data_IF_143737336630
#
_entry.id   IF_143737336630
#
_cell.length_a   1.000
_cell.length_b   1.000
_cell.length_c   1.000
_cell.angle_alpha   90.00
_cell.angle_beta   90.00
_cell.angle_gamma   90.00
#
_symmetry.space_group_name_H-M   'P 1'
#
loop_
_entity.id
_entity.type
_entity.pdbx_description
1 polymer ?
#
# COMPACT_ATOMS: atom_id res chain seq x y z
N UNK A 1 2.47 2.38 -21.62
CA UNK A 1 1.87 3.89 -21.14
C UNK A 1 0.58 4.11 -22.03
N UNK A 2 0.85 4.69 -23.31
CA UNK A 2 -0.25 5.35 -24.05
C UNK A 2 -1.21 4.07 -24.41
N UNK A 3 -0.83 2.88 -24.75
CA UNK A 3 -1.87 1.68 -24.45
C UNK A 3 -2.69 1.43 -23.21
N UNK A 4 -2.59 2.28 -22.57
CA UNK A 4 -3.27 2.06 -20.76
C UNK A 4 -4.07 3.06 -21.08
N UNK A 5 -3.12 4.14 -21.26
CA UNK A 5 -3.96 5.75 -21.11
C UNK A 5 -5.28 5.76 -22.45
N UNK A 6 -4.73 5.05 -23.58
CA UNK A 6 -5.90 4.49 -24.72
C UNK A 6 -7.40 3.69 -24.22
N UNK A 7 -7.07 2.70 -23.43
CA UNK A 7 -8.34 2.10 -22.84
C UNK A 7 -8.54 2.47 -21.31
N UNK A 8 -8.92 3.87 -21.48
CA UNK A 8 -9.35 4.41 -20.13
C UNK A 8 -8.01 4.55 -18.80
N UNK A 9 -7.11 3.98 -18.76
CA UNK A 9 -6.09 4.20 -17.60
C UNK A 9 -5.67 5.34 -17.40
N UNK A 10 -5.13 5.92 -16.31
CA UNK A 10 -4.68 7.53 -16.02
C UNK A 10 -3.65 6.81 -15.45
N UNK A 11 -2.92 7.56 -15.67
CA UNK A 11 -1.29 8.11 -15.41
C UNK A 11 -1.22 9.12 -14.79
N UNK A 12 -0.73 9.10 -13.39
CA UNK A 12 -0.15 10.50 -12.61
C UNK A 12 1.34 10.38 -12.86
N UNK A 13 1.88 11.24 -13.40
CA UNK A 13 3.28 11.74 -13.36
C UNK A 13 3.84 12.25 -12.84
N UNK A 14 5.09 12.20 -12.03
CA UNK A 14 5.72 13.36 -10.97
C UNK A 14 7.04 12.96 -11.91
N UNK A 15 7.84 14.76 -12.38
CA UNK A 15 9.29 14.38 -12.95
C UNK A 15 9.08 14.47 -13.88
N UNK A 16 10.09 13.90 -14.61
CA UNK A 16 10.82 13.57 -15.97
C UNK A 16 9.49 12.03 -16.26
N UNK A 17 9.00 12.52 -17.18
CA UNK A 17 8.34 11.16 -18.04
C UNK A 17 9.07 10.96 -19.03
N UNK A 18 9.37 9.82 -19.40
CA UNK A 18 9.70 9.41 -20.86
C UNK A 18 10.33 10.08 -21.95
N UNK A 19 11.69 10.34 -20.79
CA UNK A 19 12.68 11.21 -22.01
C UNK A 19 13.69 10.67 -22.91
N UNK A 20 13.38 9.06 -23.14
CA UNK A 20 13.75 8.04 -23.70
C UNK A 20 13.02 7.95 -24.94
N UNK A 21 11.78 8.44 -25.37
CA UNK A 21 10.93 8.26 -26.13
C UNK A 21 10.86 9.16 -27.59
N UNK A 22 11.14 8.45 -28.31
CA UNK A 22 10.85 9.03 -29.81
C UNK A 22 10.18 10.59 -29.39
N UNK A 23 10.29 11.39 -30.42
CA UNK A 23 9.08 12.70 -30.15
C UNK A 23 8.04 12.73 -30.52
N UNK A 24 8.01 12.02 -31.53
CA UNK A 24 6.33 11.76 -32.02
C UNK A 24 5.35 10.91 -30.76
N UNK A 25 5.80 9.97 -29.92
CA UNK A 25 5.49 9.14 -29.18
C UNK A 25 5.06 9.93 -27.54
N UNK A 26 5.96 10.86 -27.69
CA UNK A 26 6.09 11.80 -26.83
C UNK A 26 5.23 12.99 -26.62
N UNK A 27 5.07 13.67 -27.73
CA UNK A 27 4.03 14.30 -28.53
C UNK A 27 2.37 13.81 -27.76
N UNK A 28 2.06 12.57 -28.03
CA UNK A 28 1.02 12.23 -28.15
C UNK A 28 0.72 11.25 -26.55
N UNK A 29 2.04 11.19 -26.26
CA UNK A 29 1.72 11.01 -24.36
C UNK A 29 1.45 11.97 -23.81
N UNK A 30 2.06 13.30 -23.79
CA UNK A 30 1.68 14.29 -23.12
C UNK A 30 0.42 15.50 -23.55
N UNK A 31 -0.05 14.86 -24.71
CA UNK A 31 -1.30 15.57 -25.08
C UNK A 31 -2.67 15.30 -24.68
N UNK A 32 -2.45 13.70 -24.02
CA UNK A 32 -3.34 13.08 -23.70
C UNK A 32 -4.27 13.08 -22.56
N UNK A 33 -5.63 13.45 -21.96
CA UNK A 33 -5.84 13.86 -21.16
C UNK A 33 -6.11 13.01 -19.89
N UNK A 34 -5.99 11.98 -20.23
CA UNK A 34 -5.72 10.56 -18.98
C UNK A 34 -4.53 10.64 -18.37
N UNK A 35 -3.28 11.37 -19.03
CA UNK A 35 -1.91 11.90 -18.33
C UNK A 35 -1.96 13.65 -17.52
N UNK A 36 -2.07 13.06 -15.89
CA UNK A 36 -1.91 13.93 -15.04
C UNK A 36 -0.57 14.05 -14.96
N UNK A 37 0.38 15.53 -14.87
CA UNK A 37 1.37 15.90 -14.28
C UNK A 37 1.39 16.65 -13.17
N UNK A 38 2.30 16.46 -11.91
CA UNK A 38 1.60 17.22 -10.59
C UNK A 38 3.57 16.91 -10.10
N UNK A 39 3.81 17.58 -9.64
CA UNK A 39 4.72 17.82 -8.66
C UNK A 39 4.85 17.30 -7.69
N UNK A 40 3.54 16.88 -7.04
CA UNK A 40 3.77 16.22 -6.11
C UNK A 40 2.56 15.28 -5.67
N UNK A 41 2.75 13.70 -5.68
CA UNK A 41 2.03 13.03 -5.83
C UNK A 41 0.89 12.81 -4.49
N UNK A 42 -0.16 12.74 -4.12
CA UNK A 42 -0.62 12.54 -3.05
C UNK A 42 -1.61 10.78 -3.50
N UNK A 43 -1.83 9.82 -2.27
CA UNK A 43 -2.75 9.06 -2.62
C UNK A 43 -4.63 9.23 -3.06
N UNK A 44 -4.76 10.52 -2.86
CA UNK A 44 -5.95 10.74 -2.73
C UNK A 44 -6.22 11.19 -4.54
N UNK A 45 -4.80 11.24 -5.31
CA UNK A 45 -5.01 11.87 -6.59
C UNK A 45 -5.66 10.27 -7.19
N UNK A 46 -5.70 9.30 -7.10
CA UNK A 46 -6.19 8.12 -7.89
C UNK A 46 -7.83 8.02 -7.47
N UNK A 47 -7.92 7.06 -8.49
CA UNK A 47 -9.61 6.99 -8.72
C UNK A 47 -10.31 6.38 -7.73
N UNK A 48 -9.61 5.54 -6.96
CA UNK A 48 -10.38 4.55 -5.59
C UNK A 48 -9.67 5.40 -4.15
N UNK A 49 -9.07 6.11 -4.38
CA UNK A 49 -8.00 6.69 -3.12
C UNK A 49 -6.84 6.23 -2.88
N UNK A 50 -6.23 6.05 -1.44
CA UNK A 50 -5.07 5.39 -1.16
C UNK A 50 -5.92 4.12 -1.21
N UNK A 51 -4.73 3.00 -1.29
CA UNK A 51 -4.70 1.57 -1.17
C UNK A 51 -5.24 1.07 0.26
N UNK A 52 -4.00 1.70 1.39
CA UNK A 52 -3.74 1.56 2.32
C UNK A 52 -4.04 3.06 2.90
N UNK A 53 -4.94 3.22 4.60
CA UNK A 53 -5.08 4.24 4.87
C UNK A 53 -5.03 3.21 6.44
N UNK A 54 -4.26 4.39 7.40
CA UNK A 54 -4.23 3.63 9.03
C UNK A 54 -4.75 5.66 9.66
N UNK A 55 -4.87 4.87 10.98
CA UNK A 55 -4.92 5.80 12.01
C UNK A 55 -3.59 5.93 12.73
N UNK A 56 -3.53 7.24 12.96
CA UNK A 56 -2.34 8.14 13.28
C UNK A 56 -1.27 8.39 12.54
N UNK A 57 -0.21 8.70 12.74
CA UNK A 57 0.81 8.24 11.95
C UNK A 57 2.29 7.96 12.48
N UNK A 58 2.01 6.77 12.73
CA UNK A 58 3.81 5.84 12.87
C UNK A 58 4.04 6.04 12.25
N UNK A 59 6.10 6.06 12.04
CA UNK A 59 6.86 5.88 11.33
C UNK A 59 6.80 4.43 10.72
N UNK A 60 6.42 4.09 9.83
CA UNK A 60 6.60 2.62 9.64
C UNK A 60 6.40 2.54 7.46
N UNK A 61 6.47 1.68 6.96
CA UNK A 61 6.70 0.58 5.76
C UNK A 61 5.49 -0.04 6.24
N UNK A 62 4.49 0.22 5.18
CA UNK A 62 3.74 -0.69 4.45
C UNK A 62 4.07 -1.51 2.85
N UNK A 63 4.05 -2.60 2.87
CA UNK A 63 4.16 -3.37 1.09
C UNK A 63 3.22 -4.11 1.29
N UNK A 64 2.47 -4.40 0.26
CA UNK A 64 1.29 -5.32 -0.76
C UNK A 64 2.21 -5.92 -1.52
N UNK A 65 2.13 -7.67 -1.37
CA UNK A 65 3.04 -8.28 -2.13
C UNK A 65 1.90 -9.68 -2.26
N UNK A 66 1.42 -9.65 -3.38
CA UNK A 66 0.56 -11.02 -4.19
C UNK A 66 1.19 -12.25 -3.85
N UNK A 67 0.45 -12.79 -3.36
CA UNK A 67 1.16 -14.50 -3.22
C UNK A 67 0.41 -15.48 -3.33
N UNK A 68 0.76 -16.93 -3.64
CA UNK A 68 0.13 -17.77 -4.54
C UNK A 68 -1.29 -17.82 -3.67
N UNK A 69 -1.44 -17.87 -2.19
CA UNK A 69 -2.45 -18.33 -1.40
C UNK A 69 -2.93 -16.64 -0.70
N UNK A 70 -2.76 -15.70 -1.45
CA UNK A 70 -3.26 -14.49 -1.27
C UNK A 70 -2.81 -13.07 -1.65
N UNK A 71 -2.87 -12.38 -0.64
CA UNK A 71 -2.02 -11.16 -0.65
C UNK A 71 -1.43 -10.86 0.80
N UNK A 72 0.21 -10.70 1.13
CA UNK A 72 1.10 -10.54 1.95
C UNK A 72 1.32 -8.85 2.43
N UNK A 73 0.89 -8.56 3.78
CA UNK A 73 0.68 -7.06 3.91
C UNK A 73 2.36 -7.23 5.34
N UNK A 74 3.61 -6.50 4.51
CA UNK A 74 4.47 -6.61 5.34
C UNK A 74 4.79 -5.14 5.68
N UNK A 75 4.44 -5.11 7.21
CA UNK A 75 4.82 -3.82 8.16
C UNK A 75 6.05 -3.73 8.58
N UNK A 76 7.05 -3.00 8.53
CA UNK A 76 8.05 -2.41 9.01
C UNK A 76 7.89 -0.91 9.55
N UNK A 77 8.58 -1.19 10.92
CA UNK A 77 8.28 -0.05 11.70
C UNK A 77 9.74 0.58 11.91
N UNK A 78 10.10 1.90 12.02
CA UNK A 78 11.30 3.12 11.60
C UNK A 78 11.02 3.90 13.01
N UNK A 79 10.15 4.36 13.57
CA UNK A 79 10.20 4.66 14.98
C UNK A 79 11.34 3.70 16.22
N UNK A 80 12.89 4.23 15.56
CA UNK A 80 14.03 3.98 16.82
C UNK A 80 13.90 4.75 17.56
N UNK A 81 14.07 4.19 18.82
CA UNK A 81 13.87 5.29 20.12
C UNK A 81 15.94 5.22 20.50
N UNK A 82 16.58 5.98 20.21
CA UNK A 82 18.21 6.05 20.74
C UNK A 82 18.47 6.09 21.89
N UNK A 83 17.64 6.32 23.03
CA UNK A 83 18.21 6.62 24.15
C UNK A 83 17.75 4.91 24.92
N UNK A 84 17.07 3.56 23.94
CA UNK A 84 16.43 2.70 24.38
C UNK A 84 17.17 1.61 23.31
N UNK A 85 18.29 2.07 22.47
CA UNK A 85 18.39 1.77 21.42
C UNK A 85 17.59 0.44 20.84
N UNK A 86 16.19 0.72 20.81
CA UNK A 86 15.32 -0.54 20.07
C UNK A 86 14.45 0.63 19.41
N UNK A 87 13.33 -0.37 18.34
CA UNK A 87 12.21 0.49 18.29
C UNK A 87 10.80 -0.24 19.12
N UNK A 88 10.57 0.84 19.55
CA UNK A 88 9.52 0.24 21.39
C UNK A 88 8.30 -0.34 20.21
N UNK A 89 7.91 -1.63 21.36
CA UNK A 89 6.59 -1.97 20.47
C UNK A 89 5.17 -1.36 20.65
N UNK A 90 4.50 -0.80 19.01
CA UNK A 90 3.31 -0.39 19.26
C UNK A 90 2.27 -0.83 20.15
N UNK A 91 1.59 -0.45 20.63
CA UNK A 91 0.42 -1.12 21.09
C UNK A 91 -0.53 -1.32 20.59
N UNK A 92 -1.11 -0.57 19.26
CA UNK A 92 -2.30 -0.37 18.92
C UNK A 92 -1.90 -0.26 17.69
N UNK A 93 -2.08 -0.73 16.54
CA UNK A 93 -2.30 -0.34 14.54
C UNK A 93 -3.46 -0.37 13.99
N UNK A 94 -4.67 0.53 13.40
CA UNK A 94 -5.69 0.21 12.88
C UNK A 94 -5.23 0.71 11.37
N UNK A 95 -5.42 -0.51 10.76
CA UNK A 95 -5.24 -0.06 9.19
C UNK A 95 -6.58 -0.89 8.50
N UNK A 96 -7.24 0.20 7.48
CA UNK A 96 -7.88 -0.05 6.41
C UNK A 96 -6.97 -0.40 4.94
N UNK A 97 -7.22 -1.68 3.98
CA UNK A 97 -6.65 -1.73 3.55
C UNK A 97 -7.44 -2.14 2.03
N UNK A 98 -7.53 -1.47 1.10
CA UNK A 98 -8.57 -2.02 -0.29
C UNK A 98 -7.74 -2.96 -1.39
N UNK A 99 -7.94 -4.13 -1.04
CA UNK A 99 -7.32 -4.92 -2.03
C UNK A 99 -8.16 -6.28 -2.89
N UNK A 100 -7.95 -6.10 -4.49
CA UNK A 100 -8.83 -7.12 -5.50
C UNK A 100 -8.77 -8.50 -4.86
N UNK A 101 -9.71 -9.46 -4.44
CA UNK A 101 -9.64 -10.58 -4.68
C UNK A 101 -11.04 -10.76 -2.72
N UNK A 102 -11.39 -12.16 -2.96
CA UNK A 102 -12.07 -12.84 -2.13
C UNK A 102 -11.46 -13.25 -1.03
N UNK A 103 -10.91 -12.26 -0.09
CA UNK A 103 -10.09 -12.89 0.72
C UNK A 103 -11.07 -13.42 2.52
N UNK A 104 -10.91 -14.18 2.78
CA UNK A 104 -11.87 -14.77 4.18
C UNK A 104 -10.99 -15.10 5.30
N UNK A 105 -10.24 -15.19 5.21
CA UNK A 105 -9.30 -15.43 6.42
C UNK A 105 -8.07 -14.36 6.64
N UNK A 106 -7.60 -14.00 7.70
CA UNK A 106 -6.15 -13.07 8.14
C UNK A 106 -4.86 -13.73 9.12
N UNK A 107 -3.86 -13.96 8.84
CA UNK A 107 -3.40 -14.11 9.95
C UNK A 107 -1.87 -13.52 9.99
N UNK A 108 -1.68 -13.18 11.22
CA UNK A 108 -0.24 -12.30 11.42
C UNK A 108 0.77 -13.35 11.51
N UNK A 109 2.30 -13.03 10.92
CA UNK A 109 3.46 -13.51 11.43
C UNK A 109 4.07 -12.68 11.85
N UNK A 110 5.11 -12.67 12.89
CA UNK A 110 6.34 -12.01 13.40
C UNK A 110 7.45 -12.96 13.98
N UNK A 111 8.69 -12.52 13.35
CA UNK A 111 9.80 -12.79 13.80
C UNK A 111 9.91 -12.98 15.71
N UNK A 112 9.46 -12.29 15.94
CA UNK A 112 9.19 -11.96 17.50
C UNK A 112 8.05 -11.32 17.98
N UNK A 113 7.79 -12.19 19.26
CA UNK A 113 6.70 -11.71 20.23
C UNK A 113 5.03 -12.13 19.56
N UNK A 114 4.22 -12.01 20.44
CA UNK A 114 2.72 -12.53 19.63
C UNK A 114 1.99 -11.36 19.40
N UNK A 115 1.86 -11.30 18.30
CA UNK A 115 0.89 -10.16 17.87
C UNK A 115 -0.25 -10.81 17.52
N UNK A 116 -1.70 -9.39 18.46
CA UNK A 116 -2.77 -10.04 17.93
C UNK A 116 -3.37 -9.54 17.22
N UNK A 117 -4.18 -10.03 15.87
CA UNK A 117 -4.85 -9.53 15.14
C UNK A 117 -6.37 -9.81 14.86
N UNK A 118 -7.06 -8.73 14.55
CA UNK A 118 -8.34 -8.63 14.02
C UNK A 118 -8.74 -7.92 13.16
N UNK A 119 -9.05 -8.74 11.52
CA UNK A 119 -9.79 -8.39 10.88
C UNK A 119 -11.12 -8.70 10.85
N UNK A 120 -11.91 -7.58 10.00
CA UNK A 120 -12.98 -7.45 9.51
C UNK A 120 -13.30 -6.83 8.13
N UNK A 121 -14.05 -7.45 7.44
CA UNK A 121 -13.97 -6.66 6.10
C UNK A 121 -15.30 -6.16 5.70
N UNK A 122 -15.46 -5.48 5.02
CA UNK A 122 -16.55 -4.10 4.63
C UNK A 122 -16.64 -3.66 3.26
N UNK A 123 -17.38 -4.34 2.33
CA UNK A 123 -16.93 -3.50 0.84
C UNK A 123 -16.07 -3.56 -0.01
N UNK A 124 -15.55 -4.74 0.68
CA UNK A 124 -14.01 -5.20 -0.36
C UNK A 124 -12.74 -3.91 0.36
N UNK A 125 -13.01 -3.83 1.96
CA UNK A 125 -11.99 -3.26 2.29
C UNK A 125 -11.68 -3.61 3.64
N UNK A 126 -10.51 -4.45 3.63
CA UNK A 126 -10.02 -4.78 5.36
C UNK A 126 -9.46 -3.76 5.44
N UNK A 127 -10.56 -3.96 7.49
CA UNK A 127 -9.91 -3.44 8.54
C UNK A 127 -9.20 -4.29 9.70
N UNK A 128 -8.07 -4.11 10.17
CA UNK A 128 -7.20 -4.78 10.49
C UNK A 128 -6.80 -4.30 11.48
N UNK A 129 -7.20 -4.89 12.81
CA UNK A 129 -6.41 -4.33 14.26
C UNK A 129 -5.59 -5.32 14.69
N UNK A 130 -4.34 -4.45 14.93
CA UNK A 130 -3.13 -5.61 15.46
C UNK A 130 -2.65 -4.74 16.95
N UNK A 131 -2.14 -5.64 17.45
CA UNK A 131 -1.78 -5.06 19.12
C UNK A 131 -0.32 -5.94 19.18
N UNK A 132 0.41 -5.06 20.21
CA UNK A 132 1.59 -5.33 20.29
C UNK A 132 2.60 -5.71 19.07
N UNK A 133 2.18 -4.75 18.11
CA UNK A 133 3.02 -4.21 16.96
C UNK A 133 4.99 -4.30 16.74
N UNK A 134 5.36 -5.05 16.59
CA UNK A 134 6.98 -5.22 16.93
C UNK A 134 7.43 -4.45 15.75
N UNK A 135 8.69 -4.59 15.79
CA UNK A 135 9.93 -3.64 14.83
C UNK A 135 9.23 -4.59 13.15
N UNK A 136 8.58 -5.73 12.99
CA UNK A 136 8.61 -6.53 11.74
C UNK A 136 7.39 -7.17 12.27
N UNK A 137 6.55 -7.46 11.60
CA UNK A 137 5.53 -8.44 10.90
C UNK A 137 4.86 -8.55 10.28
N UNK A 138 3.96 -9.78 9.46
CA UNK A 138 3.34 -10.34 8.36
C UNK A 138 1.93 -10.14 8.16
N UNK A 139 0.73 -9.13 7.71
CA UNK A 139 -0.25 -9.94 7.46
C UNK A 139 -0.90 -10.90 6.50
N UNK A 140 -0.65 -11.92 6.23
CA UNK A 140 -1.27 -12.55 5.49
C UNK A 140 -2.75 -12.75 5.20
N UNK A 141 -3.30 -12.16 3.97
CA UNK A 141 -4.99 -12.17 3.56
C UNK A 141 -4.99 -13.24 2.77
N UNK A 142 -5.74 -14.74 3.40
CA UNK A 142 -6.10 -15.59 2.24
C UNK A 142 -7.35 -15.68 1.47
N UNK A 143 -7.52 -16.15 0.56
CA UNK A 143 -8.72 -16.29 -0.06
C UNK A 143 -8.11 -17.35 -1.53
N UNK A 144 -9.61 -17.19 -2.21
CA UNK A 144 -9.50 -17.07 -3.76
C UNK A 144 -9.18 -16.29 -4.30
N UNK A 145 -8.06 -15.90 -5.28
CA UNK A 145 -7.77 -15.26 -5.67
C UNK A 145 -8.47 -15.59 -7.38
#
# INVERSE_FOLDING_TARGET
MLAFLNRGGCVVAVGELGKNLPAEVHGKLFAHPLLLRTTELHASAFANGPQVTMKGAPDMAINLQRVDSGCAVHLVRYDYDEDRDEVPVLPLLDIDIRVQGDFRMAKVFSPTGEVELTDTTKNGVHHLQLRNVPVYCVVLLQGKN
#
